data_IF_632865968918
#
_entry.id   IF_632865968918
#
_cell.length_a   1.000
_cell.length_b   1.000
_cell.length_c   1.000
_cell.angle_alpha   90.00
_cell.angle_beta   90.00
_cell.angle_gamma   90.00
#
_symmetry.space_group_name_H-M   'P 1'
#
loop_
_entity.id
_entity.type
_entity.pdbx_description
1 polymer ?
#
# COMPACT_ATOMS: atom_id res chain seq x y z
N UNK A 1 -45.75 -79.78 13.47
CA UNK A 1 -43.97 -79.35 14.40
C UNK A 1 -43.78 -77.56 13.49
N UNK A 2 -44.81 -76.94 13.73
CA UNK A 2 -44.99 -75.61 13.52
C UNK A 2 -43.33 -74.79 13.77
N UNK A 3 -42.38 -74.71 13.08
CA UNK A 3 -41.67 -73.55 13.10
C UNK A 3 -41.58 -72.03 13.17
N UNK A 4 -41.21 -71.24 14.25
CA UNK A 4 -41.52 -69.94 14.48
C UNK A 4 -40.61 -69.07 14.24
N UNK A 5 -40.15 -68.31 12.95
CA UNK A 5 -39.68 -67.12 12.79
C UNK A 5 -39.34 -65.85 13.22
N UNK A 6 -38.44 -66.31 13.94
CA UNK A 6 -38.34 -64.40 15.26
C UNK A 6 -37.49 -63.56 14.22
N UNK A 7 -38.16 -62.74 13.70
CA UNK A 7 -37.53 -61.66 13.11
C UNK A 7 -36.73 -60.50 13.95
N UNK A 8 -35.84 -60.39 13.96
CA UNK A 8 -34.95 -59.66 14.90
C UNK A 8 -34.63 -58.36 13.73
N UNK A 9 -35.58 -57.31 14.32
CA UNK A 9 -35.13 -56.01 13.92
C UNK A 9 -34.25 -55.39 14.33
N UNK A 10 -32.74 -55.02 13.52
CA UNK A 10 -32.66 -53.92 14.37
C UNK A 10 -32.18 -52.62 13.65
N UNK A 11 -32.75 -51.95 15.11
CA UNK A 11 -32.60 -50.11 14.86
C UNK A 11 -31.08 -49.90 14.60
N UNK A 12 -30.72 -49.45 13.44
CA UNK A 12 -29.54 -48.51 13.34
C UNK A 12 -29.83 -46.79 13.35
N UNK A 13 -29.54 -46.74 15.22
CA UNK A 13 -29.29 -45.31 15.15
C UNK A 13 -28.39 -44.24 14.36
N UNK A 14 -28.45 -43.54 13.31
CA UNK A 14 -28.21 -42.82 12.52
C UNK A 14 -27.68 -41.75 13.60
N UNK A 15 -26.57 -41.43 14.04
CA UNK A 15 -26.05 -40.37 15.02
C UNK A 15 -25.64 -39.40 13.82
N UNK A 16 -25.77 -38.25 13.67
CA UNK A 16 -25.68 -36.93 12.76
C UNK A 16 -23.90 -36.86 13.18
N UNK A 17 -22.95 -36.86 12.38
CA UNK A 17 -21.87 -36.69 12.33
C UNK A 17 -22.08 -35.19 12.53
N UNK A 18 -21.40 -34.39 13.69
CA UNK A 18 -21.12 -33.11 13.76
C UNK A 18 -20.05 -33.27 12.95
N UNK A 19 -19.89 -32.89 11.59
CA UNK A 19 -18.67 -32.02 11.13
C UNK A 19 -18.12 -30.45 11.59
N UNK A 20 -17.49 -30.86 12.16
CA UNK A 20 -16.43 -29.79 13.11
C UNK A 20 -16.18 -29.56 11.70
N UNK A 21 -16.22 -28.13 11.28
CA UNK A 21 -15.70 -27.25 10.27
C UNK A 21 -14.21 -26.80 10.93
N UNK A 22 -13.11 -27.80 10.21
CA UNK A 22 -12.06 -27.57 9.98
C UNK A 22 -11.48 -25.96 10.46
N UNK A 23 -11.27 -25.62 11.67
CA UNK A 23 -10.97 -24.26 11.06
C UNK A 23 -10.02 -24.07 10.81
N UNK A 24 -9.56 -23.06 9.60
CA UNK A 24 -8.55 -22.59 9.30
C UNK A 24 -7.57 -22.34 10.23
N UNK A 25 -6.28 -22.99 10.03
CA UNK A 25 -4.98 -23.02 11.51
C UNK A 25 -4.19 -21.75 10.92
N UNK A 26 -4.14 -21.47 9.63
CA UNK A 26 -3.39 -20.43 9.41
C UNK A 26 -3.75 -19.30 8.67
N UNK A 27 -3.34 -17.86 9.40
CA UNK A 27 -3.78 -16.64 9.23
C UNK A 27 -3.43 -16.08 7.44
N UNK A 28 -4.74 -15.22 6.84
CA UNK A 28 -4.90 -15.16 6.02
C UNK A 28 -4.87 -13.54 5.60
N UNK A 29 -3.90 -12.96 4.82
CA UNK A 29 -3.50 -11.68 4.76
C UNK A 29 -3.72 -11.20 3.45
N UNK A 30 -5.10 -10.09 3.31
CA UNK A 30 -4.55 -9.64 1.79
C UNK A 30 -4.40 -8.33 1.36
N UNK A 31 -4.38 -7.66 0.78
CA UNK A 31 -4.40 -6.42 0.55
C UNK A 31 -3.10 -5.81 -0.05
N UNK A 32 -3.45 -4.29 0.00
CA UNK A 32 -1.60 -3.49 -0.45
C UNK A 32 -0.69 -3.89 -0.46
N UNK A 33 -0.42 -4.07 -2.12
CA UNK A 33 1.05 -4.02 -2.10
C UNK A 33 2.02 -3.31 -1.73
N UNK A 34 1.59 -2.16 -1.64
CA UNK A 34 2.70 -1.36 -0.22
C UNK A 34 3.06 -1.59 0.78
N UNK A 35 1.97 -2.37 1.30
CA UNK A 35 2.20 -2.59 2.60
C UNK A 35 2.61 -4.53 2.99
N UNK A 36 2.53 -4.91 1.41
CA UNK A 36 3.06 -6.42 1.44
C UNK A 36 4.37 -6.76 1.42
N UNK A 37 5.59 -5.95 1.79
CA UNK A 37 6.45 -6.55 1.53
C UNK A 37 6.98 -5.95 3.25
N UNK A 38 5.90 -5.48 4.33
CA UNK A 38 6.28 -5.16 5.52
C UNK A 38 5.41 -6.49 6.25
N UNK A 39 4.49 -6.79 5.73
CA UNK A 39 3.36 -7.96 6.40
C UNK A 39 4.14 -8.99 6.50
N UNK A 40 4.59 -9.04 5.05
CA UNK A 40 5.61 -10.28 4.46
C UNK A 40 6.73 -11.07 5.85
N UNK A 41 7.64 -9.48 5.95
CA UNK A 41 8.34 -9.64 6.84
C UNK A 41 8.26 -10.18 8.29
N UNK A 42 7.14 -9.41 9.01
CA UNK A 42 6.47 -9.44 9.82
C UNK A 42 5.84 -11.07 9.87
N UNK A 43 5.17 -11.71 8.93
CA UNK A 43 4.56 -12.86 8.44
C UNK A 43 5.68 -14.03 8.90
N UNK A 44 7.16 -13.66 8.40
CA UNK A 44 8.43 -14.49 8.03
C UNK A 44 8.77 -15.08 9.89
N UNK A 45 8.83 -13.79 10.28
CA UNK A 45 9.54 -13.24 12.02
C UNK A 45 8.36 -14.49 12.43
N UNK A 46 7.42 -13.88 12.94
CA UNK A 46 5.96 -14.90 13.43
C UNK A 46 6.27 -16.11 13.19
N UNK A 47 6.44 -16.34 11.49
CA UNK A 47 6.28 -17.88 11.68
C UNK A 47 7.72 -18.90 11.85
N UNK A 48 8.85 -18.42 12.26
CA UNK A 48 9.34 -18.54 12.88
C UNK A 48 9.37 -19.05 14.47
N UNK A 49 8.61 -18.14 14.98
CA UNK A 49 8.49 -18.84 16.49
C UNK A 49 7.48 -19.35 16.96
N UNK A 50 6.11 -19.05 15.67
CA UNK A 50 5.24 -19.72 15.97
C UNK A 50 5.07 -21.06 15.41
N UNK A 51 5.81 -21.34 14.85
CA UNK A 51 5.81 -23.06 13.38
C UNK A 51 4.50 -22.59 12.05
N UNK A 52 3.91 -21.48 12.44
CA UNK A 52 3.13 -21.24 11.24
C UNK A 52 2.94 -20.06 10.68
N UNK A 53 3.67 -19.59 9.04
CA UNK A 53 3.47 -18.50 8.77
C UNK A 53 2.37 -18.15 8.09
N UNK A 54 1.72 -16.59 8.48
CA UNK A 54 0.36 -16.25 7.70
C UNK A 54 0.88 -16.28 6.29
N UNK A 55 -0.21 -16.60 5.21
CA UNK A 55 -0.33 -16.15 4.21
C UNK A 55 -0.47 -14.33 4.11
N UNK A 56 0.05 -14.06 2.93
CA UNK A 56 0.47 -12.98 3.15
C UNK A 56 0.20 -12.54 1.16
N UNK A 57 -0.81 -12.40 0.87
CA UNK A 57 -1.30 -11.60 -0.48
C UNK A 57 -1.59 -10.24 -1.41
N UNK A 58 -0.67 -10.32 -2.28
CA UNK A 58 -1.08 -9.07 -2.82
C UNK A 58 -2.19 -8.88 -3.84
N UNK A 59 -3.18 -7.76 -3.06
CA UNK A 59 -4.83 -7.78 -3.95
C UNK A 59 -4.51 -6.02 -4.53
N UNK A 60 -4.25 -5.57 -3.92
CA UNK A 60 -4.48 -4.02 -3.97
C UNK A 60 -5.42 -3.78 -2.60
N UNK A 61 -4.98 -2.30 -2.05
CA UNK A 61 -5.78 -1.59 -0.79
C UNK A 61 -7.63 -2.11 -1.66
N UNK A 62 -7.90 -1.71 -2.45
CA UNK A 62 -9.57 -1.40 -2.61
C UNK A 62 -9.46 -3.33 -3.39
N UNK A 63 -8.85 -4.33 -3.71
CA UNK A 63 -9.45 -5.67 -3.85
C UNK A 63 -9.34 -6.65 -2.57
N UNK A 64 -8.16 -6.30 -1.77
CA UNK A 64 -8.23 -6.21 -0.39
C UNK A 64 -9.46 -6.21 0.52
N UNK A 65 -9.82 -5.06 0.49
CA UNK A 65 -10.69 -4.54 1.29
C UNK A 65 -12.11 -5.22 0.65
N UNK A 66 -12.68 -5.49 -0.70
CA UNK A 66 -13.55 -5.97 -0.94
C UNK A 66 -13.59 -7.84 -0.16
N UNK A 67 -12.57 -8.29 -0.34
CA UNK A 67 -12.16 -10.09 -0.14
C UNK A 67 -12.61 -9.93 1.38
N UNK A 68 -11.80 -8.73 2.45
CA UNK A 68 -12.08 -8.95 3.70
C UNK A 68 -13.25 -8.22 4.34
N UNK A 69 -14.32 -7.65 3.66
CA UNK A 69 -15.20 -7.39 3.42
C UNK A 69 -16.24 -8.74 3.14
N UNK A 70 -16.21 -9.53 2.76
CA UNK A 70 -17.33 -10.21 1.80
C UNK A 70 -17.85 -11.24 2.96
N UNK A 71 -17.36 -11.21 4.30
CA UNK A 71 -18.67 -12.00 4.79
C UNK A 71 -17.40 -12.16 6.12
N UNK A 72 -18.15 -12.83 7.68
CA UNK A 72 -17.02 -13.04 8.49
C UNK A 72 -17.17 -14.60 8.96
N UNK A 73 -17.30 -15.30 8.03
CA UNK A 73 -17.51 -16.65 8.13
C UNK A 73 -15.31 -17.05 8.23
N UNK A 74 -14.85 -17.64 8.71
CA UNK A 74 -13.33 -18.23 8.74
C UNK A 74 -13.05 -18.82 7.38
N UNK A 75 -13.72 -19.10 6.32
CA UNK A 75 -12.58 -19.05 4.65
C UNK A 75 -12.74 -17.73 4.52
N UNK A 76 -12.68 -16.86 5.08
CA UNK A 76 -12.41 -15.23 4.39
C UNK A 76 -11.41 -14.85 4.92
N UNK A 77 -10.74 -13.77 4.31
CA UNK A 77 -8.84 -12.96 4.91
C UNK A 77 -9.59 -12.70 6.36
N UNK A 78 -8.73 -12.82 7.38
CA UNK A 78 -8.85 -12.29 8.38
C UNK A 78 -7.90 -10.77 8.53
N UNK A 79 -6.89 -10.58 7.84
CA UNK A 79 -6.66 -9.33 7.83
C UNK A 79 -6.21 -8.78 6.41
N UNK A 80 -6.83 -7.45 6.39
CA UNK A 80 -6.70 -6.78 5.34
C UNK A 80 -5.47 -6.02 5.46
N UNK A 81 -4.39 -5.39 4.47
CA UNK A 81 -3.31 -4.31 4.52
C UNK A 81 -4.16 -3.17 3.52
N UNK A 82 -3.99 -2.14 3.80
CA UNK A 82 -4.26 -0.93 3.75
C UNK A 82 -3.34 0.50 3.06
N UNK A 83 -2.68 1.18 2.19
CA UNK A 83 -2.01 1.98 1.95
C UNK A 83 -2.65 3.41 2.23
N UNK A 84 -4.10 3.31 2.27
CA UNK A 84 -5.21 3.87 2.96
C UNK A 84 -5.44 3.82 4.28
N UNK A 85 -6.71 4.71 4.58
CA UNK A 85 -7.97 4.60 5.36
C UNK A 85 -8.60 3.86 5.07
N UNK A 86 -9.72 2.90 5.34
CA UNK A 86 -11.05 2.23 5.24
C UNK A 86 -12.15 3.28 5.22
N UNK A 87 -12.48 3.47 3.84
CA UNK A 87 -13.35 4.28 3.26
C UNK A 87 -14.65 3.86 3.93
N UNK A 88 -15.74 4.57 4.51
CA UNK A 88 -17.14 4.85 5.23
C UNK A 88 -17.99 3.97 3.90
N UNK A 89 -17.78 3.89 2.80
CA UNK A 89 -18.61 2.81 2.03
C UNK A 89 -17.92 1.37 2.17
N UNK A 90 -16.32 1.64 2.03
CA UNK A 90 -16.15 -0.19 2.70
C UNK A 90 -16.32 -0.46 4.21
N UNK A 91 -16.28 -0.11 4.88
CA UNK A 91 -16.97 -0.51 6.27
C UNK A 91 -18.31 -0.33 5.82
N UNK A 92 -19.13 -0.12 5.40
CA UNK A 92 -20.43 0.02 5.17
C UNK A 92 -20.93 -1.42 4.69
N UNK A 93 -20.21 -1.64 3.70
CA UNK A 93 -20.17 -3.21 3.14
C UNK A 93 -20.11 -4.55 4.22
N UNK A 94 -19.00 -4.01 4.52
CA UNK A 94 -18.05 -5.00 5.95
C UNK A 94 -19.37 -5.28 6.63
N UNK A 95 -20.41 -4.38 7.10
CA UNK A 95 -21.07 -4.24 8.25
C UNK A 95 -22.47 -4.86 7.15
N UNK A 96 -22.67 -4.60 6.45
CA UNK A 96 -23.64 -5.35 5.60
C UNK A 96 -23.68 -6.77 5.12
N UNK A 97 -22.24 -7.04 5.68
CA UNK A 97 -21.90 -8.98 5.13
C UNK A 97 -21.51 -9.42 6.73
N UNK A 98 -21.91 -8.71 7.72
CA UNK A 98 -21.77 -9.59 8.90
C UNK A 98 -20.26 -9.24 9.63
N UNK A 99 -19.25 -8.75 8.97
CA UNK A 99 -18.29 -8.34 9.66
C UNK A 99 -18.40 -7.13 10.29
N UNK A 100 -18.61 -6.73 11.49
CA UNK A 100 -19.54 -5.94 12.39
C UNK A 100 -18.29 -5.08 13.05
N UNK A 101 -17.45 -5.83 13.85
CA UNK A 101 -16.31 -5.46 14.46
C UNK A 101 -14.78 -5.56 14.03
N UNK A 102 -14.41 -3.94 13.44
CA UNK A 102 -12.85 -4.42 12.66
C UNK A 102 -12.53 -3.36 13.31
N UNK A 103 -10.83 -3.75 13.49
CA UNK A 103 -9.91 -3.68 14.61
C UNK A 103 -9.10 -2.79 13.09
N UNK A 104 -8.47 -1.37 13.32
CA UNK A 104 -7.71 -0.81 12.79
C UNK A 104 -6.58 -0.34 13.27
N UNK A 105 -5.11 -0.86 12.72
CA UNK A 105 -4.19 -0.81 12.94
C UNK A 105 -3.49 0.01 11.89
N UNK A 106 -3.62 1.38 12.36
CA UNK A 106 -1.51 2.30 11.44
C UNK A 106 -0.73 1.72 12.03
N UNK A 107 0.28 1.47 10.86
CA UNK A 107 1.55 0.84 11.68
C UNK A 107 2.98 1.70 10.97
N UNK A 108 2.60 2.94 10.20
CA UNK A 108 3.81 3.64 9.96
C UNK A 108 3.32 4.50 8.51
N UNK A 109 4.10 5.09 8.17
CA UNK A 109 3.63 6.09 6.88
C UNK A 109 4.76 5.49 5.62
N UNK A 110 4.03 5.78 4.38
CA UNK A 110 5.38 5.20 3.44
C UNK A 110 5.13 6.99 2.59
N UNK A 111 6.60 7.17 2.31
CA UNK A 111 6.87 8.13 1.47
C UNK A 111 7.71 8.09 0.49
N UNK A 112 7.43 8.81 -0.87
CA UNK A 112 8.16 8.45 -2.20
C UNK A 112 8.77 9.58 -2.48
N UNK A 113 10.40 9.65 -2.55
CA UNK A 113 10.73 10.70 -3.11
C UNK A 113 11.01 10.81 -4.33
N UNK A 114 11.23 11.93 -4.62
CA UNK A 114 11.75 12.30 -6.03
C UNK A 114 12.91 12.73 -6.26
N UNK A 115 13.73 12.28 -6.30
CA UNK A 115 15.37 12.64 -5.75
C UNK A 115 16.19 12.76 -7.26
N UNK A 116 17.53 13.67 -6.52
CA UNK A 116 18.48 13.82 -8.38
C UNK A 116 19.92 13.91 -7.23
N UNK A 117 21.10 13.49 -7.54
CA UNK A 117 22.17 14.32 -7.15
C UNK A 117 22.70 15.41 -6.53
N UNK A 118 23.22 15.42 -5.28
CA UNK A 118 23.06 16.52 -4.15
C UNK A 118 23.89 17.82 -5.02
N UNK A 119 23.31 18.60 -4.44
CA UNK A 119 23.74 20.02 -5.36
C UNK A 119 23.57 21.32 -4.60
N UNK A 120 23.76 22.06 -5.11
CA UNK A 120 23.55 23.77 -4.02
C UNK A 120 22.59 24.28 -3.85
N UNK A 121 21.23 23.56 -4.53
CA UNK A 121 20.19 24.17 -4.30
C UNK A 121 19.13 23.02 -4.75
N UNK A 122 18.54 22.35 -3.82
CA UNK A 122 17.49 21.13 -4.09
C UNK A 122 16.20 22.07 -5.57
N UNK A 123 16.00 21.01 -6.19
CA UNK A 123 15.42 21.26 -7.57
C UNK A 123 13.67 21.43 -6.82
N UNK A 124 12.92 22.25 -7.15
CA UNK A 124 11.22 22.45 -7.03
C UNK A 124 11.03 22.48 -7.69
N UNK A 125 9.75 21.34 -8.14
CA UNK A 125 9.11 20.95 -8.65
C UNK A 125 7.35 20.56 -8.19
N UNK A 126 6.27 20.35 -9.13
CA UNK A 126 4.98 20.71 -8.62
C UNK A 126 4.63 18.74 -9.21
N UNK A 127 3.55 18.25 -8.31
CA UNK A 127 3.40 16.99 -8.69
C UNK A 127 2.64 17.10 -10.46
N UNK A 128 2.06 17.82 -10.61
CA UNK A 128 1.30 18.35 -11.70
C UNK A 128 2.50 18.19 -13.22
N UNK A 129 3.74 18.84 -12.67
CA UNK A 129 5.35 18.61 -13.50
C UNK A 129 6.13 17.49 -13.43
N UNK A 130 5.73 16.57 -12.55
CA UNK A 130 6.25 15.32 -12.51
C UNK A 130 5.08 14.40 -13.73
N UNK A 131 3.72 14.88 -13.09
CA UNK A 131 2.64 14.13 -13.99
C UNK A 131 3.30 14.27 -15.57
N UNK A 132 3.11 15.96 -15.79
CA UNK A 132 3.96 15.61 -17.41
C UNK A 132 4.73 15.62 -17.86
N UNK A 133 5.96 15.50 -17.10
CA UNK A 133 7.09 14.32 -17.41
C UNK A 133 6.93 13.36 -17.80
N UNK A 134 6.14 12.46 -16.95
CA UNK A 134 6.44 11.05 -16.51
C UNK A 134 5.00 10.51 -17.29
N UNK A 135 3.90 11.06 -17.43
CA UNK A 135 2.31 10.19 -17.72
C UNK A 135 2.42 9.83 -19.41
N UNK A 136 2.11 8.89 -19.77
CA UNK A 136 2.35 8.24 -20.86
C UNK A 136 1.74 9.33 -22.10
N UNK A 137 0.21 9.59 -21.40
CA UNK A 137 -0.36 10.80 -22.21
C UNK A 137 -0.88 12.11 -21.44
N UNK A 138 -0.76 12.89 -21.78
CA UNK A 138 -1.08 14.59 -21.09
C UNK A 138 -2.23 15.18 -21.34
N UNK A 139 -2.68 15.82 -21.02
CA UNK A 139 -3.91 17.09 -21.84
C UNK A 139 -3.76 17.77 -22.47
N UNK A 140 -4.18 18.25 -23.84
CA UNK A 140 -3.70 18.99 -25.28
C UNK A 140 -3.42 20.09 -24.72
N UNK A 141 -2.55 20.59 -25.26
CA UNK A 141 -1.82 22.56 -24.79
C UNK A 141 -3.03 23.46 -25.03
N UNK A 142 -4.18 22.80 -25.78
CA UNK A 142 -4.87 23.86 -26.91
C UNK A 142 -5.98 23.96 -26.18
N UNK A 143 -6.00 23.53 -24.74
CA UNK A 143 -7.25 23.57 -24.13
C UNK A 143 -8.62 22.56 -24.19
N UNK A 144 -8.25 21.85 -25.53
CA UNK A 144 -9.35 20.62 -25.86
C UNK A 144 -9.63 19.51 -24.32
N UNK A 145 -10.71 18.91 -24.40
CA UNK A 145 -10.67 18.49 -23.02
C UNK A 145 -10.38 16.48 -23.85
N UNK A 146 -9.10 16.94 -24.16
CA UNK A 146 -8.05 15.45 -24.90
C UNK A 146 -7.10 15.07 -24.56
N UNK A 147 -6.82 13.69 -23.94
CA UNK A 147 -5.56 13.31 -23.68
C UNK A 147 -4.38 13.02 -25.02
N UNK A 148 -3.25 13.56 -25.31
CA UNK A 148 -2.23 13.23 -26.78
C UNK A 148 -0.91 12.79 -26.12
N UNK A 149 -0.54 11.47 -27.13
CA UNK A 149 0.89 11.25 -26.70
C UNK A 149 1.78 12.05 -26.42
N UNK A 150 2.56 11.94 -24.76
CA UNK A 150 3.06 13.02 -24.21
C UNK A 150 4.37 13.96 -25.16
N UNK A 151 4.57 15.47 -25.55
CA UNK A 151 5.16 15.61 -26.36
C UNK A 151 6.44 16.01 -25.57
N UNK A 152 6.69 16.47 -24.79
CA UNK A 152 7.55 16.95 -23.45
C UNK A 152 9.04 15.88 -23.69
N UNK A 153 9.91 16.53 -24.14
CA UNK A 153 11.16 16.62 -24.09
C UNK A 153 12.63 16.77 -22.89
N UNK A 154 12.12 17.92 -22.96
CA UNK A 154 13.11 19.21 -21.80
C UNK A 154 12.11 19.25 -20.83
N UNK A 155 12.69 19.40 -19.50
CA UNK A 155 12.07 20.04 -18.62
C UNK A 155 11.45 20.88 -18.69
N UNK A 156 12.04 22.43 -19.34
CA UNK A 156 11.51 23.65 -20.23
C UNK A 156 10.72 23.83 -21.29
N UNK A 157 9.93 22.36 -21.82
CA UNK A 157 9.25 22.13 -22.50
C UNK A 157 7.34 22.28 -21.71
N UNK A 158 7.93 21.96 -20.54
CA UNK A 158 6.61 21.92 -19.83
C UNK A 158 6.52 23.04 -18.81
N UNK A 159 7.38 23.80 -17.97
CA UNK A 159 7.76 25.06 -17.84
C UNK A 159 9.03 25.73 -17.97
N UNK A 160 8.78 26.68 -18.18
CA UNK A 160 9.68 27.62 -19.02
C UNK A 160 10.68 27.92 -17.71
N UNK A 161 10.53 28.26 -16.33
CA UNK A 161 11.36 28.26 -15.18
C UNK A 161 12.24 27.17 -14.90
N UNK A 162 11.91 26.03 -15.51
CA UNK A 162 12.59 24.85 -15.52
C UNK A 162 13.66 24.74 -16.49
N UNK A 163 14.57 23.73 -15.37
CA UNK A 163 16.08 23.39 -16.84
C UNK A 163 15.59 22.60 -18.07
N UNK A 164 16.28 23.63 -19.33
CA UNK A 164 16.59 22.95 -20.28
C UNK A 164 17.50 21.70 -20.62
N UNK A 165 17.37 20.65 -19.61
CA UNK A 165 17.42 19.52 -19.70
C UNK A 165 16.78 18.33 -19.86
N UNK A 166 17.03 16.99 -20.47
CA UNK A 166 16.45 16.19 -21.22
C UNK A 166 15.83 15.42 -19.63
N UNK A 167 14.44 14.95 -19.68
CA UNK A 167 13.41 14.37 -18.82
C UNK A 167 14.31 13.56 -19.08
N UNK A 168 14.60 12.92 -17.56
CA UNK A 168 15.37 11.74 -17.39
C UNK A 168 15.02 11.15 -16.29
N UNK A 169 14.18 9.53 -15.81
CA UNK A 169 13.49 9.57 -14.64
C UNK A 169 14.00 7.99 -14.37
N UNK A 170 15.00 8.01 -13.57
CA UNK A 170 15.11 6.36 -12.97
C UNK A 170 14.20 5.43 -11.52
N UNK A 171 13.27 4.52 -12.20
CA UNK A 171 12.53 4.17 -10.76
C UNK A 171 12.22 2.66 -11.12
N UNK A 172 11.37 2.68 -9.97
CA UNK A 172 11.33 1.02 -9.80
C UNK A 172 10.23 0.23 -10.74
N UNK A 173 10.47 -0.96 -10.75
CA UNK A 173 9.64 -1.67 -12.31
C UNK A 173 8.40 -1.61 -11.69
N UNK A 174 7.15 -1.99 -12.69
CA UNK A 174 5.47 -2.13 -12.37
C UNK A 174 5.20 -3.20 -11.02
N UNK A 175 6.26 -3.85 -10.96
CA UNK A 175 5.89 -5.03 -9.57
C UNK A 175 6.31 -4.13 -8.33
N UNK A 176 6.50 -3.07 -8.51
CA UNK A 176 7.37 -2.65 -7.03
C UNK A 176 5.87 -1.19 -6.59
N UNK A 177 5.80 -1.67 -5.03
CA UNK A 177 4.84 -1.03 -3.95
C UNK A 177 4.98 0.54 -4.00
N UNK A 178 6.78 0.97 -4.67
CA UNK A 178 7.14 2.06 -4.68
C UNK A 178 6.55 2.82 -5.78
N UNK A 179 6.90 2.01 -7.19
CA UNK A 179 5.98 2.67 -8.33
C UNK A 179 4.24 2.66 -8.23
N UNK A 180 4.00 1.97 -7.51
CA UNK A 180 2.20 1.77 -7.41
C UNK A 180 2.02 3.72 -6.16
N UNK A 181 2.67 3.56 -5.34
CA UNK A 181 2.43 4.63 -4.29
C UNK A 181 2.73 5.68 -4.98
N UNK A 182 4.00 5.94 -6.01
CA UNK A 182 4.22 6.85 -7.09
C UNK A 182 3.08 7.52 -8.18
N UNK A 183 2.28 6.36 -8.47
CA UNK A 183 1.49 6.58 -9.71
C UNK A 183 0.48 6.97 -9.05
N UNK A 184 -0.16 6.21 -7.70
CA UNK A 184 -1.32 6.93 -6.93
C UNK A 184 -1.06 8.37 -6.70
N UNK A 185 -0.13 8.88 -5.95
CA UNK A 185 0.18 10.03 -5.38
C UNK A 185 0.69 11.26 -6.12
N UNK A 186 1.29 10.69 -7.25
CA UNK A 186 1.77 11.66 -8.17
C UNK A 186 0.74 11.89 -9.47
N UNK A 187 0.57 10.67 -10.43
CA UNK A 187 0.13 10.77 -11.70
C UNK A 187 -1.30 10.96 -12.16
N UNK A 188 -2.06 9.81 -10.44
CA UNK A 188 -3.73 9.73 -10.66
C UNK A 188 -4.08 11.10 -9.75
N UNK A 189 -3.11 11.38 -8.84
CA UNK A 189 -3.73 12.58 -7.60
C UNK A 189 -3.73 13.74 -9.09
N UNK A 190 -2.59 14.28 -9.59
CA UNK A 190 -2.44 15.48 -11.02
C UNK A 190 -3.56 15.04 -12.10
N UNK A 191 -3.69 13.73 -12.11
CA UNK A 191 -4.57 13.47 -13.70
C UNK A 191 -6.21 14.25 -13.09
N UNK A 192 -6.52 13.82 -11.92
CA UNK A 192 -7.67 13.98 -10.95
C UNK A 192 -7.74 16.22 -10.80
N UNK A 193 -6.37 16.89 -11.34
CA UNK A 193 -7.19 18.16 -11.10
C UNK A 193 -7.77 18.60 -12.03
N UNK A 194 -7.74 17.73 -13.61
CA UNK A 194 -8.32 18.03 -14.97
C UNK A 194 -9.99 17.43 -14.48
N UNK A 195 -10.96 18.03 -14.27
CA UNK A 195 -12.24 17.80 -14.18
C UNK A 195 -12.76 16.71 -14.74
N UNK A 196 -12.90 17.08 -16.24
CA UNK A 196 -13.27 15.81 -17.13
C UNK A 196 -12.54 14.50 -17.47
N UNK A 197 -11.19 14.52 -16.27
CA UNK A 197 -10.57 13.26 -16.42
C UNK A 197 -11.00 12.76 -15.29
N UNK A 198 -11.50 13.07 -13.80
CA UNK A 198 -11.96 12.75 -12.58
C UNK A 198 -13.23 12.48 -13.16
N UNK A 199 -13.92 12.87 -14.35
CA UNK A 199 -15.21 12.66 -14.63
C UNK A 199 -15.35 10.90 -14.91
N UNK A 200 -14.01 10.39 -15.72
CA UNK A 200 -14.06 9.32 -16.69
C UNK A 200 -14.05 8.19 -15.52
N UNK A 201 -13.33 8.60 -13.87
CA UNK A 201 -13.43 7.40 -12.55
C UNK A 201 -14.93 7.43 -12.10
N UNK A 202 -15.14 7.89 -12.28
CA UNK A 202 -17.20 7.87 -12.18
C UNK A 202 -17.70 6.65 -13.05
N UNK A 203 -17.41 6.37 -14.20
CA UNK A 203 -18.26 6.52 -14.99
C UNK A 203 -17.26 4.78 -15.66
N UNK A 204 -15.96 4.54 -15.56
CA UNK A 204 -15.10 3.70 -16.13
C UNK A 204 -13.85 3.53 -15.11
N UNK A 205 -13.58 2.98 -14.35
CA UNK A 205 -12.55 2.90 -13.54
C UNK A 205 -11.43 2.39 -14.28
N UNK A 206 -11.81 1.45 -15.25
CA UNK A 206 -10.29 1.02 -16.09
C UNK A 206 -9.87 1.86 -16.96
N UNK A 207 -10.64 2.71 -17.77
CA UNK A 207 -11.02 3.61 -18.70
C UNK A 207 -9.65 4.80 -17.95
N UNK A 208 -10.21 5.06 -16.82
CA UNK A 208 -9.53 6.23 -16.21
C UNK A 208 -8.10 5.50 -15.97
N UNK A 209 -7.91 4.51 -15.10
CA UNK A 209 -6.65 3.91 -15.00
C UNK A 209 -5.81 4.10 -16.09
N UNK A 210 -6.29 3.30 -16.95
CA UNK A 210 -5.61 3.22 -18.83
C UNK A 210 -5.24 4.90 -18.97
N UNK A 211 -5.44 5.89 -18.91
CA UNK A 211 -5.63 7.43 -19.03
C UNK A 211 -4.45 8.43 -18.45
N UNK A 212 -4.77 7.79 -16.53
CA UNK A 212 -3.88 8.50 -16.21
C UNK A 212 -2.99 7.61 -15.18
N UNK A 213 -2.53 6.35 -14.90
CA UNK A 213 -1.96 5.49 -14.33
C UNK A 213 -1.18 5.55 -15.22
N UNK A 214 -0.27 5.33 -16.46
CA UNK A 214 0.27 5.06 -17.42
C UNK A 214 1.27 5.75 -17.48
N UNK A 215 2.92 4.99 -17.46
CA UNK A 215 4.02 5.96 -17.26
C UNK A 215 4.40 5.70 -18.65
N UNK A 216 4.83 6.61 -19.22
CA UNK A 216 5.95 6.82 -20.88
C UNK A 216 6.60 5.36 -20.70
N UNK A 217 7.24 5.45 -22.18
CA UNK A 217 7.79 3.88 -22.28
C UNK A 217 8.99 4.45 -23.36
N UNK A 218 9.08 5.61 -23.65
CA UNK A 218 9.44 6.35 -24.75
C UNK A 218 11.06 6.85 -23.99
N UNK A 219 11.32 6.26 -22.95
CA UNK A 219 12.99 6.11 -22.56
C UNK A 219 13.54 7.69 -21.58
N UNK A 220 11.92 8.18 -21.31
CA UNK A 220 12.02 8.94 -20.48
C UNK A 220 11.97 8.94 -18.86
N UNK A 221 11.49 7.43 -18.64
CA UNK A 221 11.56 6.72 -17.62
C UNK A 221 11.97 5.99 -17.69
N UNK A 222 12.98 5.65 -16.94
CA UNK A 222 14.05 4.43 -17.00
C UNK A 222 14.26 3.15 -15.89
N UNK A 223 14.06 1.65 -16.11
CA UNK A 223 13.04 1.13 -15.19
C UNK A 223 14.66 0.44 -14.70
N UNK A 224 15.14 0.65 -13.22
CA UNK A 224 16.57 -0.01 -12.67
C UNK A 224 16.28 -0.81 -11.83
N UNK A 225 14.73 -1.68 -11.54
CA UNK A 225 14.84 -2.94 -11.01
C UNK A 225 14.07 -2.49 -9.50
N UNK A 226 13.93 -3.80 -8.84
CA UNK A 226 13.85 -3.55 -7.05
C UNK A 226 14.17 -2.81 -6.14
N UNK A 227 16.06 -2.99 -6.51
CA UNK A 227 17.13 -2.34 -5.66
C UNK A 227 16.98 -0.94 -5.93
N UNK A 228 16.94 0.19 -4.84
CA UNK A 228 16.77 1.31 -4.83
C UNK A 228 18.44 1.89 -4.95
N UNK A 229 19.09 1.18 -4.40
CA UNK A 229 20.54 1.16 -4.35
C UNK A 229 20.84 1.46 -5.87
N UNK A 230 20.70 0.73 -6.88
CA UNK A 230 20.90 1.07 -8.06
C UNK A 230 20.40 2.34 -8.75
N UNK A 231 19.20 2.97 -8.62
CA UNK A 231 18.63 4.08 -8.75
C UNK A 231 19.99 5.10 -7.91
N UNK A 232 20.24 5.03 -6.50
CA UNK A 232 21.26 6.07 -6.23
C UNK A 232 22.69 6.00 -7.25
N UNK A 233 23.29 4.78 -7.13
CA UNK A 233 24.16 4.61 -8.26
C UNK A 233 24.03 5.27 -9.09
N UNK A 234 23.32 4.88 -10.11
CA UNK A 234 23.13 6.00 -11.45
C UNK A 234 22.54 7.51 -11.12
N UNK A 235 22.33 7.61 -9.97
CA UNK A 235 21.94 9.17 -9.65
C UNK A 235 23.34 10.20 -9.07
N UNK A 236 24.11 9.53 -8.75
CA UNK A 236 25.33 9.65 -8.70
C UNK A 236 26.40 9.87 -9.86
N UNK A 237 26.19 9.21 -10.96
CA UNK A 237 27.12 9.34 -12.12
C UNK A 237 26.22 9.87 -12.79
N UNK A 238 25.16 10.33 -12.94
CA UNK A 238 23.73 11.06 -14.45
C UNK A 238 23.09 12.43 -13.11
N UNK A 239 24.24 13.05 -13.11
CA UNK A 239 23.55 14.56 -12.26
C UNK A 239 22.00 15.29 -12.71
N UNK A 240 21.87 14.95 -13.98
CA UNK A 240 20.53 15.51 -14.54
C UNK A 240 19.35 14.68 -14.50
N UNK A 241 19.45 13.26 -14.26
CA UNK A 241 18.49 12.71 -13.67
C UNK A 241 17.82 12.68 -12.41
N UNK A 242 17.22 12.44 -12.17
CA UNK A 242 15.92 12.08 -11.33
C UNK A 242 15.44 10.32 -10.82
N UNK A 243 15.60 10.32 -9.74
CA UNK A 243 15.06 9.00 -9.03
C UNK A 243 14.17 8.97 -8.66
N UNK A 244 13.44 8.08 -8.61
CA UNK A 244 12.10 7.36 -7.67
C UNK A 244 12.53 6.37 -6.97
N UNK A 245 12.35 6.26 -5.37
CA UNK A 245 12.92 5.36 -4.36
C UNK A 245 12.05 5.98 -3.18
N UNK A 246 11.99 5.37 -2.07
CA UNK A 246 11.52 5.34 -0.72
C UNK A 246 12.06 6.32 -0.03
N UNK A 247 11.63 7.35 0.67
CA UNK A 247 12.65 8.02 1.68
C UNK A 247 13.36 7.33 2.74
N UNK A 248 13.28 6.20 3.56
CA UNK A 248 14.53 5.63 4.03
C UNK A 248 15.43 5.60 3.09
N UNK A 249 15.69 5.22 1.67
CA UNK A 249 16.99 5.72 1.04
C UNK A 249 17.57 6.43 0.80
N UNK A 250 17.19 7.95 0.47
CA UNK A 250 17.25 9.43 1.18
C UNK A 250 18.05 9.45 2.01
N UNK A 251 17.73 9.03 3.64
CA UNK A 251 18.05 9.25 4.99
C UNK A 251 19.32 8.50 4.15
N UNK A 252 19.65 6.98 4.01
CA UNK A 252 20.18 6.36 4.26
C UNK A 252 21.69 6.78 3.53
N UNK A 253 21.59 7.52 2.24
CA UNK A 253 22.45 7.94 1.37
C UNK A 253 22.06 9.65 1.06
N UNK A 254 22.51 10.47 1.93
CA UNK A 254 21.99 11.76 2.17
C UNK A 254 23.16 12.53 2.02
N UNK A 255 24.63 11.66 1.70
CA UNK A 255 25.55 12.54 1.35
C UNK A 255 26.35 12.18 -0.28
N UNK A 256 25.29 11.82 -1.03
CA UNK A 256 24.89 11.53 -2.09
C UNK A 256 23.69 12.36 -3.02
N UNK A 257 22.79 12.06 -2.64
CA UNK A 257 21.46 12.15 -2.92
C UNK A 257 20.59 13.30 -2.35
N UNK A 258 20.22 13.99 -2.98
CA UNK A 258 18.84 14.79 -1.99
C UNK A 258 17.79 14.59 -2.39
N UNK A 259 16.55 15.37 -2.04
CA UNK A 259 15.01 14.97 -2.22
C UNK A 259 14.21 16.35 -2.90
N UNK A 260 13.76 16.53 -3.93
CA UNK A 260 13.06 17.71 -4.59
C UNK A 260 12.33 18.13 -3.76
N UNK A 261 11.66 19.31 -3.65
CA UNK A 261 11.28 20.26 -3.09
C UNK A 261 9.73 19.73 -3.92
N UNK A 262 8.86 19.01 -3.60
CA UNK A 262 7.58 18.98 -4.26
C UNK A 262 6.36 19.82 -3.38
N UNK A 263 5.46 20.38 -4.38
CA UNK A 263 4.42 21.47 -3.91
C UNK A 263 4.88 22.69 -2.91
N UNK A 264 6.27 22.48 -2.59
CA UNK A 264 6.58 23.48 -1.50
C UNK A 264 6.96 23.31 -0.37
N UNK A 265 6.95 21.44 -0.44
CA UNK A 265 7.67 21.33 0.78
C UNK A 265 8.38 19.47 0.35
N UNK A 266 9.75 19.99 1.18
CA UNK A 266 10.94 18.93 1.33
C UNK A 266 10.42 17.78 2.09
N UNK A 267 11.48 16.37 1.00
CA UNK A 267 10.50 14.93 1.81
C UNK A 267 11.61 14.80 3.40
N UNK A 268 11.03 15.15 4.04
CA UNK A 268 11.49 15.19 5.89
C UNK A 268 10.46 14.32 6.21
N UNK A 269 11.38 13.62 7.85
CA UNK A 269 10.35 13.29 8.57
C UNK A 269 9.21 13.94 8.69
N UNK A 270 9.49 14.87 9.15
CA UNK A 270 8.38 15.79 10.06
C UNK A 270 7.04 16.34 8.54
N UNK A 271 7.69 16.35 7.50
CA UNK A 271 6.59 16.85 6.44
C UNK A 271 5.39 15.70 6.26
N UNK A 272 6.58 14.30 5.94
CA UNK A 272 5.96 12.95 5.90
C UNK A 272 4.66 12.81 6.98
N UNK A 273 5.16 12.95 8.19
CA UNK A 273 4.33 12.06 9.01
C UNK A 273 3.54 13.20 9.45
N UNK A 274 3.72 14.51 9.27
CA UNK A 274 2.60 15.52 9.46
C UNK A 274 1.61 15.67 8.14
N UNK A 275 2.16 14.65 6.85
CA UNK A 275 1.13 14.78 5.47
C UNK A 275 1.17 15.74 5.03
N UNK A 276 1.88 16.90 5.20
CA UNK A 276 1.92 18.01 4.92
C UNK A 276 2.99 17.79 2.85
N UNK A 277 3.91 16.66 3.54
CA UNK A 277 4.51 16.55 1.92
C UNK A 277 3.57 14.93 1.51
N UNK A 278 3.22 15.93 0.07
CA UNK A 278 1.93 15.06 -0.68
C UNK A 278 2.04 13.73 -1.04
N UNK A 279 3.69 13.76 -1.62
CA UNK A 279 3.99 12.13 -1.98
C UNK A 279 4.26 11.24 -0.62
N UNK A 280 3.63 10.84 0.49
CA UNK A 280 3.33 10.07 1.25
C UNK A 280 1.83 9.56 1.61
N UNK A 281 1.86 8.77 2.33
CA UNK A 281 0.55 8.80 2.92
C UNK A 281 0.18 7.40 4.44
N UNK A 282 -0.19 7.65 4.96
CA UNK A 282 -0.07 6.78 6.40
C UNK A 282 -0.57 5.01 5.93
N UNK A 283 -0.37 4.08 6.35
CA UNK A 283 -0.14 2.77 6.26
C UNK A 283 -1.19 1.94 7.66
N UNK A 284 -1.92 0.86 6.66
CA UNK A 284 -2.73 0.12 7.99
C UNK A 284 -2.49 -1.33 7.94
N UNK A 285 -3.20 -1.61 9.11
CA UNK A 285 -3.97 -2.97 8.29
C UNK A 285 -5.08 -3.33 8.84
N UNK A 286 -5.94 -4.13 8.73
CA UNK A 286 -7.61 -4.13 9.86
C UNK A 286 -7.49 -5.70 10.30
N UNK A 287 -8.16 -5.62 11.01
CA UNK A 287 -8.33 -6.97 11.51
C UNK A 287 -9.60 -7.55 11.71
N UNK A 288 -9.96 -8.71 11.49
CA UNK A 288 -11.66 -8.97 12.10
C UNK A 288 -11.03 -9.76 13.31
N UNK A 289 -12.39 -8.88 14.46
CA UNK A 289 -11.81 -9.46 15.59
C UNK A 289 -13.04 -10.67 15.59
N UNK A 290 -14.18 -10.75 14.93
CA UNK A 290 -14.78 -12.78 15.21
C UNK A 290 -13.90 -13.30 14.84
N UNK A 291 -12.70 -13.48 14.00
CA UNK A 291 -11.48 -14.40 13.93
C UNK A 291 -10.58 -14.65 15.00
N UNK A 292 -10.58 -13.41 15.85
CA UNK A 292 -9.29 -13.93 17.19
C UNK A 292 -10.16 -14.64 17.85
N UNK A 293 -9.10 -15.59 18.41
CA UNK A 293 -9.28 -17.03 18.68
C UNK A 293 -9.83 -17.90 18.16
N UNK A 294 -10.89 -17.30 17.15
CA UNK A 294 -11.48 -18.68 16.11
C UNK A 294 -10.10 -18.90 14.98
N UNK A 295 -9.34 -18.33 14.28
CA UNK A 295 -8.25 -18.72 13.89
C UNK A 295 -6.60 -18.49 15.16
N UNK A 296 -6.01 -19.27 14.75
CA UNK A 296 -4.90 -19.36 15.91
C UNK A 296 -3.86 -18.17 15.80
N UNK A 297 -3.03 -17.52 16.54
CA UNK A 297 -2.16 -16.34 16.13
C UNK A 297 -2.42 -15.06 15.78
N UNK A 298 -3.93 -14.87 15.34
CA UNK A 298 -3.74 -13.70 15.04
C UNK A 298 -3.54 -12.53 16.47
N UNK A 299 -3.54 -12.55 17.63
CA UNK A 299 -3.30 -11.22 18.14
C UNK A 299 -1.85 -11.63 18.74
N UNK A 300 -0.89 -13.11 18.48
CA UNK A 300 -0.02 -12.66 18.43
C UNK A 300 0.95 -12.07 17.66
N UNK A 301 0.17 -12.48 16.23
CA UNK A 301 0.82 -11.73 15.08
C UNK A 301 0.41 -10.18 15.10
N UNK A 302 -0.30 -9.88 15.73
CA UNK A 302 -0.77 -8.24 15.89
C UNK A 302 0.40 -8.05 16.84
N UNK A 303 0.54 -8.56 17.88
CA UNK A 303 1.59 -8.33 18.89
C UNK A 303 3.09 -8.10 18.22
N UNK A 304 3.28 -8.85 17.67
CA UNK A 304 4.21 -8.95 16.90
C UNK A 304 4.74 -7.69 16.24
N UNK A 305 4.16 -7.38 15.43
CA UNK A 305 3.48 -6.32 14.23
C UNK A 305 3.79 -4.99 14.77
N UNK A 306 3.06 -4.58 16.07
CA UNK A 306 3.07 -3.66 17.41
C UNK A 306 3.90 -3.45 17.84
N UNK A 307 5.26 -4.38 17.71
CA UNK A 307 6.47 -4.82 19.03
C UNK A 307 7.26 -3.35 18.70
N UNK A 308 8.27 -2.98 19.44
CA UNK A 308 9.41 -1.81 19.34
C UNK A 308 10.21 -2.61 18.09
N UNK A 309 10.46 -3.75 17.87
CA UNK A 309 11.31 -4.05 17.56
C UNK A 309 10.79 -4.65 15.83
N UNK A 310 9.51 -4.70 15.86
CA UNK A 310 9.03 -4.38 14.24
C UNK A 310 9.03 -2.90 13.97
N UNK A 311 8.48 -2.12 14.28
CA UNK A 311 7.81 -0.49 14.08
C UNK A 311 8.51 0.24 14.86
N UNK A 312 9.65 0.34 16.10
CA UNK A 312 10.30 1.08 16.50
C UNK A 312 11.10 1.90 14.94
N UNK A 313 11.84 3.04 15.75
CA UNK A 313 12.92 3.90 15.25
C UNK A 313 14.07 3.02 14.36
N UNK A 314 14.19 2.42 15.23
CA UNK A 314 15.67 1.05 14.74
C UNK A 314 15.07 -0.20 14.59
N UNK A 315 13.58 -0.49 14.54
CA UNK A 315 12.40 -1.89 13.88
C UNK A 315 12.85 -1.99 12.83
N UNK A 316 13.03 -3.57 12.41
CA UNK A 316 13.28 -4.08 11.62
C UNK A 316 12.87 -3.76 10.42
N UNK A 317 11.72 -2.97 10.65
CA UNK A 317 10.36 -2.37 9.48
C UNK A 317 10.79 -1.02 8.76
N UNK A 318 11.92 -0.44 9.54
CA UNK A 318 12.27 0.99 9.49
C UNK A 318 13.39 0.17 8.05
N UNK A 319 14.57 -0.52 8.59
CA UNK A 319 15.24 -1.24 7.56
C UNK A 319 14.26 -1.69 6.25
N UNK A 320 13.20 -2.43 6.47
CA UNK A 320 12.59 -2.05 4.99
C UNK A 320 12.04 -0.83 4.57
N UNK A 321 12.08 0.16 4.99
CA UNK A 321 11.57 1.85 4.27
C UNK A 321 10.40 2.33 4.70
N UNK A 322 9.85 1.55 5.70
CA UNK A 322 8.65 1.97 6.53
C UNK A 322 8.93 3.46 7.64
N UNK A 323 8.30 4.39 7.44
CA UNK A 323 8.53 5.47 8.57
C UNK A 323 7.80 5.53 9.23
N UNK A 324 8.40 4.91 10.60
CA UNK A 324 8.01 4.77 12.12
C UNK A 324 7.04 5.96 12.50
N UNK A 325 5.62 6.13 12.60
CA UNK A 325 5.08 6.78 13.84
C UNK A 325 6.04 7.24 14.66
N UNK A 326 5.72 8.67 15.40
CA UNK A 326 6.90 8.81 16.81
C UNK A 326 5.89 8.32 17.95
N UNK A 327 6.66 8.41 18.74
CA UNK A 327 6.67 7.60 20.40
C UNK A 327 5.08 7.55 20.89
N UNK A 328 4.39 8.44 20.91
CA UNK A 328 3.14 8.60 21.43
C UNK A 328 2.34 7.86 20.60
N UNK A 329 2.54 8.25 19.35
CA UNK A 329 1.20 7.44 18.60
C UNK A 329 1.33 6.28 18.40
N UNK A 330 2.40 5.18 18.58
CA UNK A 330 3.07 4.26 18.20
C UNK A 330 2.43 3.89 19.85
N UNK A 331 2.70 4.01 20.89
CA UNK A 331 2.20 4.16 22.23
C UNK A 331 0.61 3.37 22.57
N UNK A 332 -0.10 4.74 21.76
CA UNK A 332 -1.48 4.52 21.65
C UNK A 332 -2.05 3.21 20.62
N UNK A 333 -1.41 3.27 19.39
CA UNK A 333 -2.18 2.04 18.69
C UNK A 333 -1.35 0.65 19.12
N UNK A 334 -0.62 0.68 20.07
CA UNK A 334 -0.71 -0.41 20.86
C UNK A 334 -1.54 -0.72 21.55
N UNK A 335 -1.87 0.37 22.64
CA UNK A 335 -2.82 0.08 23.68
C UNK A 335 -4.20 -0.12 22.72
N UNK A 336 -4.78 0.18 22.08
CA UNK A 336 -5.95 0.38 20.65
C UNK A 336 -5.92 -1.12 20.49
N UNK A 337 -4.50 -1.51 20.07
CA UNK A 337 -4.33 -3.29 19.61
C UNK A 337 -4.48 -4.10 20.88
N UNK A 338 -4.12 -3.83 21.83
CA UNK A 338 -3.58 -4.60 23.03
C UNK A 338 -5.84 -4.98 23.59
N UNK A 339 -5.89 -3.80 23.63
CA UNK A 339 -7.37 -3.25 23.76
C UNK A 339 -8.28 -4.14 23.04
N UNK A 340 -8.25 -4.98 22.01
CA UNK A 340 -9.25 -5.10 21.10
C UNK A 340 -9.82 -3.95 20.28
N UNK A 341 -9.71 -2.55 20.68
CA UNK A 341 -10.98 -1.53 20.20
C UNK A 341 -11.31 -1.45 18.49
N UNK A 342 -11.92 -0.98 18.28
CA UNK A 342 -12.95 -1.84 17.50
C UNK A 342 -13.66 -0.07 16.46
N UNK A 343 -13.09 0.13 14.94
CA UNK A 343 -13.80 1.22 14.63
C UNK A 343 -15.53 1.59 15.19
N UNK A 344 -15.44 2.69 14.91
CA UNK A 344 -17.28 3.09 15.43
C UNK A 344 -17.76 3.02 14.00
N UNK A 345 -18.64 2.82 13.45
CA UNK A 345 -19.84 2.57 12.51
C UNK A 345 -19.37 3.88 11.40
N UNK A 346 -19.43 4.80 12.10
CA UNK A 346 -19.23 5.97 11.47
C UNK A 346 -17.88 6.63 11.29
N UNK A 347 -17.08 6.40 11.06
CA UNK A 347 -15.40 7.04 10.69
C UNK A 347 -15.61 8.64 10.62
#
# INVERSE_FOLDING_TARGET
MKKTLILATALMSTYPALTLAEGRDTISIVGSSTVYPFATTVAERYGKTSGKTPKVESTGTGGGMKLFCSGAAVDTPDIANASRRIKQSELDKCIENGVKDVIEVKIGYDGIVFAHAKQPQPNKLTREQIYLALAKQVPAKNGEEKLVDNPYKLWSDIDKSLPATKIEVIGPPPSSGTRDSFVELVLEASCKQYAWLEAIEKIDKDDFGRKCKSIREDGAYIEAGENDNLIVQKLSANKNAFGIFGYSFLEENSDKVEGAEIDGKLPTFETISSGEYKVSRPLYFYVKKAHIGSVPGIAEFMAEFTSDAAWGEDGYLAEKGMIPMNAEERAQVAADVKALNVLPEKL
#
